data_IF_813284229284
#
_entry.id   IF_813284229284
#
_cell.length_a   1.000
_cell.length_b   1.000
_cell.length_c   1.000
_cell.angle_alpha   90.00
_cell.angle_beta   90.00
_cell.angle_gamma   90.00
#
_symmetry.space_group_name_H-M   'P 1'
#
loop_
_entity.id
_entity.type
_entity.pdbx_description
1 polymer ?
#
# COMPACT_ATOMS: atom_id res chain seq x y z
N UNK A 1 -29.87 1.64 -11.56
CA UNK A 1 -28.57 1.36 -10.41
C UNK A 1 -27.49 2.17 -11.77
N UNK A 2 -25.96 2.65 -11.18
CA UNK A 2 -25.46 3.11 -12.16
C UNK A 2 -24.37 2.62 -12.46
N UNK A 3 -23.98 1.94 -13.06
CA UNK A 3 -22.78 0.72 -13.46
C UNK A 3 -21.59 1.76 -13.72
N UNK A 4 -20.30 1.31 -12.94
CA UNK A 4 -19.24 1.74 -12.83
C UNK A 4 -18.05 0.66 -13.02
N UNK A 5 -16.67 0.55 -13.59
CA UNK A 5 -16.07 0.07 -14.22
C UNK A 5 -14.62 0.26 -13.93
N UNK A 6 -13.80 -0.12 -13.30
CA UNK A 6 -12.19 0.28 -13.12
C UNK A 6 -11.36 0.23 -14.02
N UNK A 7 -11.28 0.96 -14.92
CA UNK A 7 -9.91 0.26 -16.05
C UNK A 7 -8.60 0.97 -15.51
N UNK A 8 -7.88 0.10 -15.62
CA UNK A 8 -6.48 0.49 -15.74
C UNK A 8 -5.49 0.26 -16.51
N UNK A 9 -4.23 0.88 -16.56
CA UNK A 9 -2.56 0.85 -17.41
C UNK A 9 -1.48 1.04 -16.51
N UNK A 10 -0.53 0.02 -16.49
CA UNK A 10 0.18 -0.08 -15.30
C UNK A 10 0.01 0.88 -13.94
N UNK A 11 0.32 1.95 -13.76
CA UNK A 11 0.14 2.76 -12.05
C UNK A 11 -0.89 3.21 -12.43
N UNK A 12 -1.82 3.48 -13.39
CA UNK A 12 -2.90 4.60 -14.11
C UNK A 12 -4.67 3.78 -13.66
N UNK A 13 -5.10 4.16 -12.90
CA UNK A 13 -6.25 3.41 -12.75
C UNK A 13 -7.59 4.26 -12.28
N UNK A 14 -8.71 4.57 -13.01
CA UNK A 14 -10.22 5.44 -13.09
C UNK A 14 -10.67 4.27 -12.78
N UNK A 15 -12.41 5.02 -12.83
CA UNK A 15 -13.54 4.65 -12.27
C UNK A 15 -14.44 5.42 -13.28
N UNK A 16 -15.10 4.35 -14.15
CA UNK A 16 -15.87 5.32 -15.19
C UNK A 16 -17.18 4.61 -15.07
N UNK A 17 -17.96 5.59 -15.56
CA UNK A 17 -19.75 5.00 -15.78
C UNK A 17 -20.23 4.47 -16.69
N UNK A 18 -21.15 3.95 -17.27
CA UNK A 18 -21.30 3.07 -18.21
C UNK A 18 -21.26 4.11 -19.60
N UNK A 19 -22.14 5.05 -19.82
CA UNK A 19 -21.66 6.75 -20.40
C UNK A 19 -20.53 6.72 -20.77
N UNK A 20 -19.53 6.91 -19.89
CA UNK A 20 -18.25 6.60 -20.32
C UNK A 20 -17.05 5.26 -20.70
N UNK A 21 -18.20 4.46 -21.00
CA UNK A 21 -16.89 3.60 -21.98
C UNK A 21 -16.80 3.51 -23.00
N UNK A 22 -16.18 4.59 -23.87
CA UNK A 22 -16.09 4.69 -25.26
C UNK A 22 -14.05 5.17 -25.31
N UNK A 23 -14.02 4.24 -26.49
CA UNK A 23 -12.21 3.85 -27.19
C UNK A 23 -11.83 4.84 -27.14
N UNK A 24 -12.42 6.04 -27.91
CA UNK A 24 -11.57 7.29 -27.76
C UNK A 24 -11.25 8.39 -26.58
N UNK A 25 -12.32 7.78 -25.32
CA UNK A 25 -12.24 8.76 -24.28
C UNK A 25 -11.18 8.26 -23.45
N UNK A 26 -11.09 6.41 -23.21
CA UNK A 26 -10.47 5.73 -23.01
C UNK A 26 -8.96 5.68 -23.33
N UNK A 27 -8.73 6.26 -24.78
CA UNK A 27 -7.82 6.22 -25.65
C UNK A 27 -6.98 7.15 -24.97
N UNK A 28 -7.33 8.60 -24.95
CA UNK A 28 -6.91 9.61 -24.45
C UNK A 28 -6.38 9.67 -22.68
N UNK A 29 -7.68 9.03 -22.30
CA UNK A 29 -6.69 9.06 -20.90
C UNK A 29 -5.56 8.09 -20.68
N UNK A 30 -5.60 6.76 -21.25
CA UNK A 30 -4.37 5.64 -21.17
C UNK A 30 -3.32 5.94 -22.15
N UNK A 31 -3.34 7.17 -23.42
CA UNK A 31 -3.06 7.50 -24.45
C UNK A 31 -1.76 6.46 -25.29
N UNK A 32 -3.30 5.44 -25.35
CA UNK A 32 -3.12 4.79 -26.40
C UNK A 32 -3.68 4.94 -27.71
N UNK A 33 -3.60 4.61 -28.65
CA UNK A 33 -3.88 4.65 -30.07
C UNK A 33 -5.08 4.01 -30.25
N UNK A 34 -6.62 4.60 -30.38
CA UNK A 34 -8.12 4.34 -30.44
C UNK A 34 -8.27 2.84 -31.46
N UNK A 35 -7.85 3.30 -32.67
CA UNK A 35 -7.97 1.59 -33.39
C UNK A 35 -7.49 0.57 -32.61
N UNK A 36 -6.93 0.31 -31.98
CA UNK A 36 -5.74 -1.00 -31.66
C UNK A 36 -6.38 -0.82 -29.77
N UNK A 37 -7.17 -0.03 -29.48
CA UNK A 37 -7.63 -0.34 -27.76
C UNK A 37 -8.63 -1.97 -27.65
N UNK A 38 -8.06 -2.14 -26.91
CA UNK A 38 -9.00 -3.63 -26.04
C UNK A 38 -8.94 -3.36 -24.64
N UNK A 39 -9.67 -3.96 -23.62
CA UNK A 39 -9.74 -4.46 -22.66
C UNK A 39 -9.93 -5.47 -22.12
N UNK A 40 -9.20 -6.33 -21.23
CA UNK A 40 -9.19 -7.53 -20.54
C UNK A 40 -9.59 -7.36 -19.01
N UNK A 41 -10.51 -8.32 -18.95
CA UNK A 41 -11.07 -8.53 -17.81
C UNK A 41 -9.62 -9.99 -16.58
N UNK A 42 -10.47 -9.94 -15.46
CA UNK A 42 -9.49 -10.99 -14.34
C UNK A 42 -9.34 -12.15 -15.21
N UNK A 43 -10.22 -13.00 -16.18
CA UNK A 43 -10.01 -13.91 -16.68
C UNK A 43 -8.84 -13.79 -18.16
N UNK A 44 -8.35 -12.84 -18.34
CA UNK A 44 -7.70 -12.22 -19.43
C UNK A 44 -8.47 -12.21 -20.56
N UNK A 45 -9.84 -12.49 -20.89
CA UNK A 45 -10.88 -12.45 -21.90
C UNK A 45 -10.30 -11.01 -22.56
N UNK A 46 -9.97 -10.81 -23.45
CA UNK A 46 -10.07 -9.65 -24.61
C UNK A 46 -11.70 -9.11 -25.27
N UNK A 47 -11.81 -7.65 -24.92
CA UNK A 47 -12.95 -7.28 -24.68
C UNK A 47 -12.67 -5.99 -25.97
N UNK A 48 -13.20 -5.92 -26.80
CA UNK A 48 -13.33 -4.95 -28.03
C UNK A 48 -14.40 -4.09 -28.18
N UNK A 49 -14.31 -2.71 -28.21
CA UNK A 49 -15.41 -2.06 -28.65
C UNK A 49 -15.67 -2.30 -30.06
N UNK A 50 -17.08 -1.82 -29.96
CA UNK A 50 -17.94 -2.06 -31.39
C UNK A 50 -17.36 -1.02 -32.68
N UNK A 51 -17.67 -1.12 -33.34
CA UNK A 51 -17.67 -0.32 -34.62
C UNK A 51 -18.12 1.34 -34.55
N UNK A 52 -18.61 1.38 -33.14
CA UNK A 52 -18.96 2.42 -32.96
C UNK A 52 -18.00 3.39 -31.97
N UNK A 53 -17.31 2.30 -31.59
CA UNK A 53 -16.44 2.64 -30.69
C UNK A 53 -16.88 2.72 -29.39
N UNK A 54 -17.93 1.75 -28.62
CA UNK A 54 -18.21 1.93 -27.68
C UNK A 54 -18.07 0.50 -27.29
N UNK A 55 -17.92 0.47 -25.71
CA UNK A 55 -17.80 -1.27 -25.02
C UNK A 55 -19.17 -1.44 -24.56
N UNK A 56 -19.70 -2.33 -24.68
CA UNK A 56 -20.83 -3.02 -24.38
C UNK A 56 -21.34 -3.65 -23.12
N UNK A 57 -21.88 -3.32 -22.40
CA UNK A 57 -22.12 -3.13 -20.90
C UNK A 57 -22.79 -4.92 -20.76
N UNK A 58 -23.43 -5.82 -21.72
CA UNK A 58 -23.18 -7.21 -21.23
C UNK A 58 -22.08 -8.00 -21.39
N UNK A 59 -20.81 -7.60 -22.11
CA UNK A 59 -19.83 -7.99 -21.56
C UNK A 59 -18.49 -7.68 -20.77
N UNK A 60 -19.09 -6.80 -19.62
CA UNK A 60 -18.77 -6.30 -18.84
C UNK A 60 -19.39 -6.51 -16.78
N UNK A 61 -18.51 -7.11 -16.46
CA UNK A 61 -19.14 -7.35 -14.68
C UNK A 61 -19.02 -5.78 -13.95
N UNK A 62 -20.68 -5.49 -13.42
CA UNK A 62 -20.74 -4.46 -12.79
C UNK A 62 -19.55 -4.49 -11.65
N UNK A 63 -18.75 -3.05 -11.91
CA UNK A 63 -17.90 -3.27 -10.88
C UNK A 63 -16.27 -4.12 -11.15
N UNK A 64 -16.72 -4.73 -12.29
CA UNK A 64 -15.39 -5.57 -12.99
C UNK A 64 -14.11 -4.19 -12.83
N UNK A 65 -12.98 -5.34 -13.10
CA UNK A 65 -11.61 -4.60 -13.08
C UNK A 65 -11.11 -4.80 -14.19
N UNK A 66 -10.63 -3.72 -15.35
CA UNK A 66 -10.30 -3.69 -16.98
C UNK A 66 -8.93 -3.27 -16.81
N UNK A 67 -8.23 -4.15 -17.61
CA UNK A 67 -6.77 -3.86 -18.01
C UNK A 67 -7.04 -3.32 -19.65
N UNK A 68 -6.48 -2.14 -19.48
CA UNK A 68 -6.16 -0.95 -20.87
C UNK A 68 -5.04 -1.26 -21.79
N UNK A 69 -5.46 -2.43 -22.74
CA UNK A 69 -3.98 -2.42 -24.16
C UNK A 69 -4.73 -1.74 -25.33
N UNK A 70 -3.14 -1.52 -25.55
CA UNK A 70 -3.07 -0.92 -27.18
C UNK A 70 -1.89 -0.05 -27.52
N UNK A 71 -1.86 0.03 -28.87
CA UNK A 71 -0.12 0.92 -28.78
C UNK A 71 -0.40 2.26 -28.73
N UNK A 72 0.88 2.66 -27.92
CA UNK A 72 1.21 3.90 -27.78
C UNK A 72 0.81 5.23 -28.94
N UNK A 73 0.63 6.54 -28.21
CA UNK A 73 -0.02 7.46 -29.58
C UNK A 73 1.86 8.07 -29.35
N UNK A 74 2.34 6.95 -30.55
CA UNK A 74 3.43 7.64 -31.15
C UNK A 74 3.44 8.89 -31.83
N UNK A 75 3.75 10.68 -31.32
CA UNK A 75 3.65 11.92 -32.54
C UNK A 75 4.40 11.38 -33.29
N UNK A 76 3.82 11.43 -34.53
CA UNK A 76 5.13 11.21 -35.97
C UNK A 76 6.49 11.92 -35.74
N UNK A 77 7.97 11.47 -35.52
CA UNK A 77 8.79 11.96 -36.42
C UNK A 77 8.76 11.89 -37.70
N UNK A 78 8.85 12.99 -38.39
CA UNK A 78 8.92 13.52 -39.88
C UNK A 78 10.06 12.24 -40.58
N UNK A 79 9.18 11.00 -41.69
CA UNK A 79 10.15 11.35 -42.83
C UNK A 79 9.79 10.11 -43.81
N UNK A 80 9.38 10.86 -44.97
CA UNK A 80 9.22 9.91 -45.77
C UNK A 80 8.12 8.98 -46.27
N UNK A 81 7.08 9.20 -46.95
CA UNK A 81 6.14 8.65 -47.64
C UNK A 81 6.73 7.33 -48.85
N UNK A 82 5.61 6.69 -48.78
CA UNK A 82 4.74 5.81 -49.81
C UNK A 82 4.80 3.96 -49.87
N UNK A 83 3.23 4.12 -50.05
CA UNK A 83 2.81 2.43 -50.36
C UNK A 83 1.90 1.70 -49.27
N UNK A 84 0.84 2.04 -49.47
CA UNK A 84 -0.44 1.61 -49.69
C UNK A 84 -0.97 0.50 -48.31
N UNK A 85 -1.96 0.04 -47.65
CA UNK A 85 -2.56 -0.90 -46.30
C UNK A 85 -3.10 -1.82 -47.30
N UNK A 86 -2.19 -3.20 -46.61
CA UNK A 86 -2.75 -4.77 -46.32
C UNK A 86 -3.43 -5.38 -45.60
N UNK A 87 -4.10 -5.21 -44.83
CA UNK A 87 -4.89 -5.74 -43.76
C UNK A 87 -5.31 -7.28 -44.22
N UNK A 88 -4.82 -8.08 -44.73
CA UNK A 88 -5.27 -9.77 -44.84
C UNK A 88 -4.47 -10.61 -44.19
N UNK A 89 -4.70 -10.97 -43.18
CA UNK A 89 -4.70 -12.13 -42.27
C UNK A 89 -4.85 -13.36 -42.76
N UNK A 90 -3.93 -14.48 -43.48
CA UNK A 90 -4.16 -15.40 -44.11
C UNK A 90 -3.51 -16.51 -43.37
N UNK A 91 -4.57 -17.94 -42.79
CA UNK A 91 -3.22 -19.12 -42.47
C UNK A 91 -2.87 -19.65 -43.80
N UNK A 92 -1.97 -19.62 -44.11
CA UNK A 92 -0.93 -20.53 -45.27
C UNK A 92 -0.59 -22.00 -44.53
N UNK A 93 -1.46 -22.96 -44.50
CA UNK A 93 -0.76 -24.24 -44.23
C UNK A 93 -0.20 -24.44 -45.76
N UNK A 94 1.08 -24.79 -45.07
CA UNK A 94 1.85 -25.22 -46.07
C UNK A 94 2.11 -26.72 -46.59
N UNK A 95 1.05 -27.02 -47.79
CA UNK A 95 1.57 -27.98 -48.90
C UNK A 95 2.28 -27.53 -50.29
N UNK A 96 3.30 -28.16 -50.35
CA UNK A 96 4.37 -27.77 -51.97
C UNK A 96 3.76 -28.37 -53.05
N UNK A 97 4.05 -27.52 -54.03
CA UNK A 97 5.12 -28.30 -54.75
C UNK A 97 6.17 -27.44 -55.35
N UNK A 98 7.30 -28.49 -55.99
CA UNK A 98 8.82 -28.41 -56.14
C UNK A 98 8.66 -27.27 -57.99
N UNK A 99 9.79 -26.67 -57.91
CA UNK A 99 10.55 -26.77 -58.75
C UNK A 99 11.67 -25.46 -58.65
N UNK A 100 12.65 -25.94 -59.39
CA UNK A 100 13.98 -25.12 -59.46
C UNK A 100 14.43 -23.71 -60.04
N UNK A 101 15.42 -22.94 -59.19
CA UNK A 101 16.88 -22.37 -59.84
C UNK A 101 17.23 -21.32 -58.60
N UNK A 102 18.33 -21.28 -58.80
CA UNK A 102 19.52 -20.95 -58.02
C UNK A 102 19.33 -19.18 -57.40
N UNK A 103 19.87 -19.37 -56.04
CA UNK A 103 20.10 -18.01 -55.28
C UNK A 103 21.01 -18.59 -54.14
N UNK A 104 21.88 -18.00 -53.78
CA UNK A 104 23.27 -17.54 -53.05
C UNK A 104 22.66 -18.45 -51.39
N UNK A 105 24.39 -18.59 -50.90
CA UNK A 105 24.11 -19.56 -49.82
C UNK A 105 23.63 -18.46 -48.50
N UNK A 106 22.77 -18.83 -48.46
CA UNK A 106 21.91 -18.22 -47.45
C UNK A 106 22.58 -17.75 -46.14
N UNK A 107 23.05 -16.86 -45.39
CA UNK A 107 23.29 -16.16 -44.25
C UNK A 107 22.69 -16.49 -43.54
N UNK A 108 23.29 -17.21 -42.54
CA UNK A 108 23.05 -17.76 -41.13
C UNK A 108 21.92 -16.92 -40.46
N UNK A 109 21.16 -17.26 -40.06
CA UNK A 109 19.79 -16.17 -39.01
C UNK A 109 21.15 -15.75 -38.06
N UNK A 110 21.82 -15.18 -37.69
CA UNK A 110 22.05 -13.73 -36.67
C UNK A 110 21.11 -14.63 -35.62
N UNK A 111 21.77 -14.84 -34.10
CA UNK A 111 20.82 -14.83 -32.98
C UNK A 111 20.69 -13.87 -32.84
N UNK A 112 19.07 -13.92 -32.67
CA UNK A 112 18.23 -12.64 -32.25
C UNK A 112 19.07 -12.27 -30.81
N UNK A 113 19.55 -11.08 -30.66
CA UNK A 113 20.34 -11.04 -29.70
C UNK A 113 19.02 -10.75 -28.56
N UNK A 114 19.09 -11.82 -27.72
CA UNK A 114 18.63 -11.77 -26.44
C UNK A 114 18.02 -10.26 -25.65
N UNK A 115 17.16 -9.53 -25.51
CA UNK A 115 16.81 -8.14 -24.89
C UNK A 115 17.11 -8.43 -23.03
N UNK A 116 18.30 -7.64 -23.17
CA UNK A 116 19.08 -8.00 -21.51
C UNK A 116 18.77 -6.97 -21.12
N UNK A 117 18.85 -6.84 -19.27
CA UNK A 117 18.22 -5.27 -18.73
C UNK A 117 18.97 -5.62 -18.02
N UNK A 118 19.48 -4.29 -17.04
CA UNK A 118 20.44 -4.07 -15.86
C UNK A 118 19.88 -3.77 -14.64
N UNK A 119 20.26 -4.04 -13.27
CA UNK A 119 19.55 -3.59 -12.33
C UNK A 119 20.72 -3.53 -11.22
N UNK A 120 20.74 -2.94 -10.52
CA UNK A 120 21.56 -2.29 -9.24
C UNK A 120 20.89 -2.94 -7.81
N UNK A 121 21.33 -3.71 -7.43
CA UNK A 121 20.94 -4.90 -6.12
C UNK A 121 22.21 -4.54 -5.11
N UNK A 122 21.11 -3.68 -3.89
CA UNK A 122 22.53 -3.36 -2.74
C UNK A 122 22.53 -4.06 -1.89
N UNK A 123 23.48 -4.93 -1.67
CA UNK A 123 24.09 -5.96 -0.56
C UNK A 123 24.04 -5.15 0.93
N UNK A 124 23.51 -5.82 1.58
CA UNK A 124 22.56 -4.99 3.03
C UNK A 124 23.60 -5.76 4.17
N UNK A 125 23.69 -5.32 5.26
CA UNK A 125 24.35 -5.24 6.35
C UNK A 125 22.54 -4.66 7.35
N UNK A 126 22.39 -5.26 8.64
CA UNK A 126 21.96 -4.92 9.34
C UNK A 126 22.57 -4.22 10.41
N UNK A 127 22.79 -3.15 11.05
CA UNK A 127 23.76 -2.30 11.66
C UNK A 127 22.40 -1.51 12.51
N UNK A 128 21.88 -1.33 13.89
CA UNK A 128 21.23 -0.53 14.85
C UNK A 128 19.75 -0.88 14.16
N UNK A 129 19.24 -2.27 13.79
CA UNK A 129 18.19 -2.80 13.69
C UNK A 129 17.90 -1.93 12.30
N UNK A 130 18.41 -1.38 11.54
CA UNK A 130 17.93 -0.72 10.17
C UNK A 130 19.08 -1.60 9.18
N UNK A 131 18.58 -1.71 7.51
CA UNK A 131 19.25 -2.39 6.39
C UNK A 131 20.01 -1.21 6.10
N UNK A 132 21.58 -1.36 6.43
CA UNK A 132 22.05 -0.36 5.52
C UNK A 132 22.72 -0.94 4.06
N UNK A 133 22.72 -0.02 3.11
CA UNK A 133 23.88 -0.95 1.97
C UNK A 133 25.32 -1.10 2.27
N UNK A 134 25.95 -2.12 1.92
CA UNK A 134 27.34 -2.04 2.06
C UNK A 134 28.37 -2.02 0.01
N UNK A 135 27.32 -2.85 -0.11
CA UNK A 135 27.81 -2.67 -1.72
C UNK A 135 27.08 -2.77 -2.47
N UNK A 136 27.26 -2.97 -3.92
CA UNK A 136 26.13 -2.76 -4.83
C UNK A 136 26.33 -3.85 -5.81
N UNK A 137 25.59 -4.48 -6.42
CA UNK A 137 25.61 -5.56 -7.29
C UNK A 137 25.03 -5.05 -8.38
N UNK A 138 25.88 -4.81 -10.31
CA UNK A 138 24.96 -4.94 -10.91
C UNK A 138 24.80 -6.01 -11.47
N UNK A 139 23.47 -6.53 -11.56
CA UNK A 139 22.65 -7.37 -12.28
C UNK A 139 22.39 -7.61 -13.68
N UNK A 140 23.09 -8.41 -14.67
CA UNK A 140 22.13 -8.20 -15.88
C UNK A 140 21.48 -9.56 -16.21
N UNK A 141 20.49 -9.18 -16.50
CA UNK A 141 18.97 -10.56 -16.60
C UNK A 141 18.40 -10.37 -18.05
N UNK A 142 17.66 -11.50 -18.17
CA UNK A 142 16.97 -11.10 -19.34
C UNK A 142 15.52 -11.39 -18.95
N UNK A 143 14.61 -11.27 -19.75
CA UNK A 143 12.52 -11.52 -19.65
C UNK A 143 12.80 -12.53 -18.59
N UNK A 144 13.50 -13.90 -19.48
CA UNK A 144 13.27 -15.35 -18.57
C UNK A 144 14.01 -15.32 -16.84
N UNK A 145 14.83 -14.36 -17.38
CA UNK A 145 15.33 -14.56 -15.46
C UNK A 145 15.05 -13.27 -14.89
N UNK A 146 13.78 -13.30 -15.48
CA UNK A 146 13.42 -11.54 -14.19
C UNK A 146 12.60 -12.31 -13.10
N UNK A 147 12.93 -12.85 -12.37
CA UNK A 147 12.37 -13.47 -11.37
C UNK A 147 12.85 -13.14 -9.59
N UNK A 148 12.19 -13.28 -8.82
CA UNK A 148 13.23 -13.33 -7.57
C UNK A 148 14.26 -14.11 -7.20
N UNK A 149 14.17 -15.34 -7.85
CA UNK A 149 15.16 -16.88 -8.06
C UNK A 149 16.11 -16.14 -9.15
N UNK A 150 15.81 -15.93 -10.11
CA UNK A 150 16.85 -15.70 -11.01
C UNK A 150 17.20 -14.47 -10.73
N UNK A 151 16.92 -13.26 -10.48
CA UNK A 151 17.67 -12.04 -9.73
C UNK A 151 18.72 -12.32 -8.29
N UNK A 152 18.22 -13.30 -7.94
CA UNK A 152 19.14 -13.85 -6.60
C UNK A 152 20.12 -14.80 -6.52
N UNK A 153 20.05 -15.66 -7.81
CA UNK A 153 21.33 -16.50 -8.34
C UNK A 153 22.24 -15.78 -8.71
N UNK A 154 21.87 -14.69 -9.45
CA UNK A 154 22.85 -13.91 -10.21
C UNK A 154 23.59 -12.73 -9.31
N UNK A 155 22.90 -12.41 -7.73
CA UNK A 155 23.25 -11.59 -6.86
C UNK A 155 24.66 -12.74 -6.49
N UNK A 156 23.94 -14.03 -6.02
CA UNK A 156 25.19 -15.15 -5.05
C UNK A 156 26.27 -15.55 -6.26
N UNK A 157 26.00 -15.34 -7.60
CA UNK A 157 27.13 -15.52 -8.78
C UNK A 157 27.75 -13.97 -8.35
N UNK A 158 27.89 -13.17 -8.31
CA UNK A 158 28.41 -12.08 -8.45
C UNK A 158 29.41 -11.83 -6.76
N UNK A 159 28.52 -12.55 -6.38
CA UNK A 159 28.89 -12.48 -4.93
C UNK A 159 30.11 -13.70 -4.17
N UNK A 160 30.47 -14.88 -5.19
CA UNK A 160 30.96 -15.48 -5.19
C UNK A 160 31.15 -16.34 -3.51
N UNK A 161 29.72 -15.93 -3.18
CA UNK A 161 29.23 -16.34 -1.34
C UNK A 161 28.21 -17.95 -1.23
N UNK A 162 28.41 -18.71 -0.98
CA UNK A 162 27.34 -20.06 -0.46
C UNK A 162 26.34 -19.99 0.59
N UNK A 163 26.66 -18.50 0.96
CA UNK A 163 25.56 -17.80 1.83
C UNK A 163 24.60 -17.78 0.74
N UNK A 164 23.47 -17.76 1.85
CA UNK A 164 22.19 -17.36 1.04
C UNK A 164 21.88 -16.09 1.39
N UNK A 165 20.94 -15.38 0.03
CA UNK A 165 20.74 -14.01 0.32
C UNK A 165 18.98 -14.05 0.07
N UNK A 166 18.12 -13.28 0.40
CA UNK A 166 17.08 -12.73 0.90
C UNK A 166 16.94 -11.45 0.21
N UNK A 167 15.61 -11.40 -0.87
CA UNK A 167 15.94 -9.60 -1.49
C UNK A 167 14.32 -9.18 -1.37
N UNK A 168 14.78 -7.94 -0.74
CA UNK A 168 14.08 -7.41 -0.13
C UNK A 168 13.52 -5.66 -0.63
N UNK A 169 12.71 -5.52 -0.02
CA UNK A 169 12.46 -3.59 -0.74
C UNK A 169 13.02 -3.11 0.53
N UNK A 170 13.14 -1.68 0.02
CA UNK A 170 13.46 -0.43 0.80
C UNK A 170 12.78 -0.38 2.62
N UNK A 171 11.95 -0.99 2.28
CA UNK A 171 11.04 -1.28 3.84
C UNK A 171 11.68 -2.53 4.86
N UNK A 172 12.19 -2.99 4.20
CA UNK A 172 13.18 -4.64 4.84
C UNK A 172 12.01 -5.34 4.67
N UNK A 173 10.81 -5.93 3.96
CA UNK A 173 10.10 -6.56 3.61
C UNK A 173 10.89 -7.45 2.15
N UNK A 174 10.62 -8.60 2.79
CA UNK A 174 10.86 -9.85 1.25
C UNK A 174 10.15 -9.66 0.41
N UNK A 175 10.69 -9.94 -0.76
CA UNK A 175 10.04 -9.23 -2.25
C UNK A 175 9.79 -10.97 -2.72
N UNK A 176 8.31 -11.49 -2.40
CA UNK A 176 7.99 -12.67 -2.78
C UNK A 176 7.90 -12.87 -4.44
N UNK A 177 8.03 -14.29 -4.94
CA UNK A 177 8.06 -14.44 -6.23
C UNK A 177 6.78 -14.58 -6.67
N UNK A 178 5.94 -14.24 -7.08
CA UNK A 178 4.70 -13.96 -7.52
C UNK A 178 4.57 -13.23 -9.02
N UNK A 179 3.50 -13.14 -9.96
CA UNK A 179 2.92 -12.90 -10.79
C UNK A 179 3.27 -11.14 -11.19
N UNK A 180 3.04 -10.53 -9.87
CA UNK A 180 3.51 -8.89 -9.97
C UNK A 180 4.89 -8.73 -9.96
N UNK A 181 5.81 -9.50 -9.49
CA UNK A 181 7.18 -9.47 -8.93
C UNK A 181 8.06 -9.83 -10.18
N UNK A 182 7.77 -10.65 -11.02
CA UNK A 182 7.83 -11.85 -12.17
C UNK A 182 8.37 -10.81 -13.76
N UNK A 183 9.15 -10.87 -14.68
CA UNK A 183 9.18 -9.93 -16.04
C UNK A 183 10.00 -9.15 -15.40
N UNK A 184 10.36 -8.39 -16.77
CA UNK A 184 11.54 -7.37 -16.79
C UNK A 184 10.89 -6.11 -16.22
N UNK A 185 9.96 -5.61 -16.01
CA UNK A 185 8.83 -4.78 -15.81
C UNK A 185 8.99 -4.19 -14.58
N UNK A 186 8.88 -5.43 -13.45
CA UNK A 186 9.00 -4.83 -12.32
C UNK A 186 10.60 -4.94 -12.10
N UNK A 187 11.54 -5.50 -12.30
CA UNK A 187 12.72 -5.29 -12.11
C UNK A 187 13.93 -4.14 -12.73
N UNK A 188 13.37 -3.45 -13.47
CA UNK A 188 13.53 -2.40 -14.06
C UNK A 188 13.58 -1.28 -13.87
N UNK A 189 12.51 -1.38 -13.04
CA UNK A 189 12.15 -0.12 -12.31
C UNK A 189 13.17 1.21 -11.60
N UNK A 190 13.85 1.68 -11.77
CA UNK A 190 15.27 2.68 -11.71
C UNK A 190 14.62 3.25 -9.58
N UNK A 191 13.36 3.86 -9.62
CA UNK A 191 12.69 4.16 -8.77
C UNK A 191 12.82 3.25 -7.42
N UNK A 192 12.60 1.67 -7.57
CA UNK A 192 12.43 0.97 -6.68
C UNK A 192 14.33 0.60 -6.34
N UNK A 193 14.04 0.50 -4.90
CA UNK A 193 15.08 0.35 -3.83
C UNK A 193 14.97 -1.00 -3.81
N UNK A 194 16.04 -2.23 -3.75
CA UNK A 194 16.00 -3.38 -3.84
C UNK A 194 17.41 -4.03 -3.09
N UNK A 195 17.03 -4.38 -2.03
CA UNK A 195 18.49 -4.81 -1.48
C UNK A 195 18.41 -6.69 -1.31
N UNK A 196 19.70 -7.15 -1.23
CA UNK A 196 19.86 -8.64 -1.12
C UNK A 196 21.04 -8.25 0.58
N UNK A 197 19.72 -9.36 1.25
CA UNK A 197 20.27 -9.28 2.76
C UNK A 197 20.71 -11.19 3.13
N UNK A 198 21.92 -11.28 3.88
CA UNK A 198 22.47 -13.15 4.14
C UNK A 198 20.85 -12.90 5.07
N UNK A 199 20.30 -14.32 4.23
CA UNK A 199 19.45 -14.95 5.44
C UNK A 199 19.32 -15.26 6.69
N UNK A 200 20.46 -15.39 7.52
CA UNK A 200 20.75 -15.27 8.48
C UNK A 200 20.13 -13.89 9.46
N UNK A 201 20.87 -13.10 8.69
CA UNK A 201 20.72 -11.76 9.39
C UNK A 201 19.43 -10.96 9.30
N UNK A 202 18.63 -11.40 7.75
CA UNK A 202 17.49 -11.19 7.85
C UNK A 202 16.33 -11.98 8.49
N UNK A 203 16.24 -12.83 9.29
CA UNK A 203 15.49 -13.70 9.81
C UNK A 203 15.72 -13.29 11.29
N UNK A 204 16.57 -12.66 12.08
CA UNK A 204 17.17 -11.77 13.16
C UNK A 204 16.68 -10.30 12.97
N UNK A 205 16.50 -10.00 11.92
CA UNK A 205 15.91 -8.78 11.71
C UNK A 205 14.26 -9.10 11.60
N UNK A 206 13.42 -9.85 11.45
CA UNK A 206 12.24 -10.52 10.98
C UNK A 206 11.74 -10.24 12.86
N UNK A 207 12.46 -11.31 13.47
CA UNK A 207 12.70 -11.25 14.90
C UNK A 207 12.12 -10.03 15.35
N UNK A 208 13.06 -8.92 15.81
CA UNK A 208 13.48 -8.08 16.41
C UNK A 208 12.19 -7.23 16.10
N UNK A 209 11.65 -6.95 14.95
CA UNK A 209 10.33 -6.45 14.61
C UNK A 209 9.44 -6.87 15.03
N UNK A 210 9.45 -8.42 14.88
CA UNK A 210 7.74 -8.70 15.31
C UNK A 210 7.79 -8.57 17.22
N UNK A 211 8.87 -8.66 17.80
CA UNK A 211 9.28 -8.22 19.58
C UNK A 211 8.75 -7.16 19.78
N UNK A 212 9.15 -6.17 18.92
CA UNK A 212 8.86 -4.48 19.57
C UNK A 212 7.09 -4.45 18.91
N UNK A 213 6.32 -5.07 17.59
CA UNK A 213 5.34 -4.70 17.58
C UNK A 213 4.44 -5.44 18.68
N UNK A 214 5.20 -6.19 19.09
CA UNK A 214 3.96 -7.55 20.29
C UNK A 214 4.51 -6.62 21.71
N UNK A 215 5.52 -5.86 22.13
CA UNK A 215 5.43 -4.74 23.26
C UNK A 215 4.66 -3.67 22.99
N UNK A 216 4.59 -3.19 22.02
CA UNK A 216 3.27 -2.05 21.93
C UNK A 216 2.18 -2.25 21.55
N UNK A 217 2.09 -3.47 21.19
CA UNK A 217 0.29 -4.22 21.46
C UNK A 217 -0.21 -4.49 22.87
N UNK A 218 1.12 -4.70 23.89
CA UNK A 218 0.82 -5.19 25.02
C UNK A 218 0.75 -4.07 26.03
N UNK A 219 1.42 -2.47 25.67
CA UNK A 219 1.09 -1.61 26.08
C UNK A 219 -0.39 -0.55 25.77
N UNK A 220 -0.48 -0.76 24.48
CA UNK A 220 -1.70 -0.27 23.91
C UNK A 220 -3.22 -0.74 24.91
N UNK A 221 -3.34 -2.32 25.16
CA UNK A 221 -4.02 -2.52 26.03
C UNK A 221 -3.65 -2.59 27.52
N UNK A 222 -2.89 -2.00 28.37
CA UNK A 222 -2.47 -1.50 29.58
C UNK A 222 -3.32 0.07 29.36
N UNK A 223 -2.92 0.79 28.69
CA UNK A 223 -3.53 2.17 28.56
C UNK A 223 -5.25 2.16 28.51
N UNK A 224 -6.06 0.74 27.40
CA UNK A 224 -6.93 0.75 27.16
C UNK A 224 -7.83 0.44 28.64
N UNK A 225 -7.05 -0.46 29.26
CA UNK A 225 -7.38 -0.90 30.62
C UNK A 225 -7.57 0.06 31.58
N UNK A 226 -6.46 1.40 32.01
CA UNK A 226 -6.74 2.28 32.59
C UNK A 226 -7.55 3.41 32.32
N UNK A 227 -8.19 3.70 31.34
CA UNK A 227 -8.89 4.80 30.82
C UNK A 227 -10.10 4.31 31.09
N UNK A 228 -10.10 2.64 31.03
CA UNK A 228 -11.89 2.08 31.78
C UNK A 228 -11.69 2.24 33.01
N UNK A 229 -10.61 1.66 33.34
CA UNK A 229 -10.82 2.24 35.25
C UNK A 229 -10.78 3.70 35.32
N UNK A 230 -10.87 4.86 34.58
CA UNK A 230 -11.11 6.36 34.88
C UNK A 230 -12.11 6.47 34.49
N UNK A 231 -12.69 6.16 33.62
CA UNK A 231 -13.82 5.66 32.80
C UNK A 231 -15.26 5.27 34.26
N UNK A 232 -14.78 4.59 34.76
CA UNK A 232 -15.76 3.70 35.63
C UNK A 232 -15.49 4.72 37.03
N UNK A 233 -14.28 5.48 37.38
CA UNK A 233 -14.76 6.02 39.03
C UNK A 233 -14.90 7.54 38.17
N UNK A 234 -15.08 7.88 37.12
CA UNK A 234 -15.85 9.39 36.93
C UNK A 234 -17.27 9.02 36.68
N UNK A 235 -17.88 8.04 36.41
CA UNK A 235 -19.15 7.63 36.14
C UNK A 235 -19.77 7.93 37.91
N UNK A 236 -18.81 7.53 38.67
CA UNK A 236 -19.45 7.56 40.39
C UNK A 236 -19.16 8.79 40.97
N UNK A 237 -18.60 10.21 39.68
CA UNK A 237 -18.63 10.96 40.54
C UNK A 237 -19.61 12.14 40.04
N UNK A 238 -20.89 11.69 39.04
CA UNK A 238 -21.90 12.08 38.98
C UNK A 238 -23.12 11.84 40.59
N UNK A 239 -22.99 10.87 40.96
CA UNK A 239 -24.01 10.18 41.85
C UNK A 239 -23.56 11.37 42.76
N UNK A 240 -21.82 11.84 43.29
CA UNK A 240 -21.34 12.46 44.63
C UNK A 240 -21.91 13.81 43.86
N UNK A 241 -22.08 14.30 43.05
CA UNK A 241 -22.47 15.63 42.43
C UNK A 241 -24.28 15.47 42.59
N UNK A 242 -24.71 15.08 42.47
CA UNK A 242 -26.34 14.89 42.47
C UNK A 242 -26.55 15.23 44.20
N UNK A 243 -26.26 14.19 44.75
CA UNK A 243 -26.33 14.56 46.25
C UNK A 243 -25.83 15.40 46.68
N UNK A 244 -24.65 16.22 46.38
CA UNK A 244 -24.33 17.24 46.58
C UNK A 244 -25.18 18.89 46.14
N UNK A 245 -25.68 18.86 45.04
CA UNK A 245 -26.82 19.68 44.86
C UNK A 245 -27.86 19.59 45.48
N UNK A 246 -28.67 18.38 45.67
CA UNK A 246 -29.48 17.92 46.69
C UNK A 246 -29.30 18.67 48.07
N UNK A 247 -28.11 18.46 48.63
CA UNK A 247 -28.03 19.13 50.20
C UNK A 247 -27.72 20.51 49.79
N UNK A 248 -27.39 20.60 48.84
CA UNK A 248 -27.52 22.90 48.66
C UNK A 248 -27.93 22.95 48.61
N UNK A 249 -29.62 22.01 47.90
CA UNK A 249 -30.79 22.86 47.82
C UNK A 249 -31.78 22.86 49.20
N UNK A 250 -31.53 21.56 49.76
CA UNK A 250 -31.85 21.46 51.52
C UNK A 250 -31.41 22.39 51.99
N UNK A 251 -30.24 22.44 52.19
CA UNK A 251 -29.25 23.85 53.03
C UNK A 251 -29.98 25.21 52.48
N UNK A 252 -30.15 25.38 51.21
CA UNK A 252 -30.93 27.16 51.19
C UNK A 252 -32.48 26.99 51.36
N UNK A 253 -33.26 25.78 51.31
CA UNK A 253 -34.80 25.93 52.05
C UNK A 253 -34.82 26.34 53.32
N UNK A 254 -33.68 25.81 54.11
CA UNK A 254 -33.59 25.44 55.59
C UNK A 254 -32.78 26.82 56.38
N UNK A 255 -33.30 27.87 55.78
CA UNK A 255 -32.58 29.29 56.31
C UNK A 255 -32.70 29.44 57.75
N UNK A 256 -33.86 29.29 58.01
CA UNK A 256 -34.69 29.59 59.79
C UNK A 256 -34.29 28.31 60.74
N UNK A 257 -33.67 26.69 60.07
CA UNK A 257 -33.45 26.17 61.06
C UNK A 257 -32.18 25.42 61.67
N UNK A 258 -31.63 26.04 62.60
CA UNK A 258 -30.13 25.79 63.26
C UNK A 258 -29.95 24.09 63.48
N UNK A 259 -29.47 23.57 62.59
CA UNK A 259 -29.00 22.39 62.69
C UNK A 259 -27.61 22.21 63.47
N UNK A 260 -27.72 22.29 65.03
CA UNK A 260 -26.57 22.08 65.72
C UNK A 260 -25.97 20.67 65.62
N UNK A 261 -25.11 20.78 64.73
CA UNK A 261 -24.02 19.37 64.37
C UNK A 261 -23.41 19.23 65.54
N UNK A 262 -22.75 18.35 66.68
CA UNK A 262 -21.35 18.06 67.48
C UNK A 262 -20.32 18.34 66.99
N UNK A 263 -19.12 19.08 67.34
CA UNK A 263 -18.22 19.56 66.51
C UNK A 263 -17.56 18.13 65.85
N UNK A 264 -17.81 16.94 66.85
CA UNK A 264 -17.19 15.92 65.96
C UNK A 264 -17.47 15.62 64.54
N UNK A 265 -19.34 15.60 64.57
CA UNK A 265 -19.50 15.64 63.37
C UNK A 265 -19.42 16.52 61.88
N UNK A 266 -19.31 17.13 62.69
CA UNK A 266 -19.03 18.44 61.54
C UNK A 266 -17.66 18.49 61.62
N UNK A 267 -16.56 17.84 62.04
CA UNK A 267 -15.10 17.83 61.41
C UNK A 267 -15.27 16.08 60.57
N UNK A 268 -16.06 15.20 60.92
CA UNK A 268 -16.28 14.16 60.08
C UNK A 268 -16.67 14.69 58.45
N UNK A 269 -17.88 15.12 58.30
CA UNK A 269 -18.45 16.23 57.10
C UNK A 269 -17.36 16.92 56.41
N UNK A 270 -16.71 17.80 57.38
CA UNK A 270 -15.93 18.05 56.44
C UNK A 270 -14.35 17.75 56.26
N UNK A 271 -14.07 16.30 57.30
CA UNK A 271 -13.14 15.54 56.33
C UNK A 271 -13.96 14.61 55.12
N UNK A 272 -14.92 14.21 55.10
CA UNK A 272 -15.53 13.69 53.48
C UNK A 272 -15.91 14.36 52.45
N UNK A 273 -16.19 15.89 53.16
CA UNK A 273 -15.86 16.69 51.40
C UNK A 273 -15.18 17.81 51.46
N UNK A 274 -13.91 17.27 52.17
CA UNK A 274 -12.80 17.74 51.50
C UNK A 274 -11.94 17.03 50.13
N UNK A 275 -11.91 17.70 49.12
CA UNK A 275 -11.01 17.33 47.68
C UNK A 275 -10.12 16.72 48.27
N UNK A 276 -9.50 15.81 47.53
CA UNK A 276 -8.23 15.25 47.38
C UNK A 276 -6.93 16.41 47.32
N UNK A 277 -7.10 17.18 46.46
CA UNK A 277 -6.60 18.14 46.66
C UNK A 277 -6.11 19.45 47.49
N UNK A 278 -6.60 19.51 48.00
CA UNK A 278 -6.76 19.76 49.84
C UNK A 278 -6.70 18.75 50.67
N UNK A 279 -5.98 17.78 50.11
CA UNK A 279 -5.55 16.81 51.19
C UNK A 279 -4.15 16.42 50.99
N UNK A 280 -3.87 16.76 49.94
CA UNK A 280 -2.59 16.83 49.26
C UNK A 280 -1.46 18.37 50.29
N UNK A 281 -0.57 18.41 50.18
CA UNK A 281 0.52 19.22 50.83
C UNK A 281 0.31 20.22 50.02
N UNK A 282 -0.18 20.58 48.96
CA UNK A 282 -0.03 22.49 48.27
C UNK A 282 -0.92 23.30 48.91
N UNK A 283 0.17 23.80 49.77
CA UNK A 283 -0.50 24.90 50.81
C UNK A 283 -0.02 26.06 49.73
N UNK A 284 -0.44 26.21 48.62
CA UNK A 284 -0.25 27.54 47.87
C UNK A 284 -1.61 27.84 47.22
N UNK A 285 -2.01 28.63 47.18
CA UNK A 285 -3.42 29.46 46.20
C UNK A 285 -4.81 28.83 47.05
N UNK A 286 -4.91 28.59 48.47
CA UNK A 286 -6.10 29.68 49.22
C UNK A 286 -6.05 30.28 49.81
N UNK A 287 -5.23 31.26 49.01
CA UNK A 287 -4.70 32.80 50.26
C UNK A 287 -5.55 33.81 49.44
N UNK A 288 -5.77 33.45 47.87
CA UNK A 288 -6.18 34.44 47.42
C UNK A 288 -7.98 34.96 46.75
N UNK A 289 -8.37 34.01 47.78
CA UNK A 289 -9.86 33.90 47.27
C UNK A 289 -11.10 34.37 48.71
N UNK A 290 -10.31 34.69 49.96
CA UNK A 290 -10.87 34.85 51.14
C UNK A 290 -10.49 36.71 51.39
N UNK A 291 -10.47 36.95 50.03
CA UNK A 291 -10.36 38.85 50.58
C UNK A 291 -10.82 39.42 48.90
N UNK A 292 -12.19 39.19 48.90
CA UNK A 292 -13.05 40.33 48.56
C UNK A 292 -14.59 40.09 48.79
N UNK A 293 -15.19 40.63 50.00
CA UNK A 293 -16.32 40.74 50.65
C UNK A 293 -16.89 39.52 51.19
#
# INVERSE_FOLDING_TARGET
MEHSYILFKGGKRINLKESDMIAEKIARIFQVYAPSLYITDDENVAIFPDASGHFHTYDLKPRGHYEVHGNDVTLPVAESSQGQPDHRFRFLRGQAPSAAAGAPPASIPSASKVKTYQRSVYIAEVDGGKIRPNRTVIVRFSEFEASTEGILSKVQAAMQSEEPYVLTDAQGNEIIDSEGTRGSMYWKQNSRKVYAVPDPIFRDFQGRRKSNQKEDACGLQEVRDKIEEVVLAAQGLNEVTETMKMLATLARGNNSTIVILNNTAAECIRMAIRCIVCKGKYHVLLSFLLSFR
#
